data_IF_523769868154
#
_entry.id   IF_523769868154
#
_cell.length_a   1.000
_cell.length_b   1.000
_cell.length_c   1.000
_cell.angle_alpha   90.00
_cell.angle_beta   90.00
_cell.angle_gamma   90.00
#
_symmetry.space_group_name_H-M   'P 1'
#
loop_
_entity.id
_entity.type
_entity.pdbx_description
1 polymer ?
#
# COMPACT_ATOMS: atom_id res chain seq x y z
N UNK A 1 2.36 30.41 8.80
CA UNK A 1 3.45 29.60 9.49
C UNK A 1 3.53 29.76 11.23
N UNK A 2 3.63 28.65 11.99
CA UNK A 2 3.50 28.45 13.37
C UNK A 2 4.17 27.46 13.89
N UNK A 3 4.84 27.01 14.67
CA UNK A 3 5.86 26.02 15.32
C UNK A 3 4.99 25.65 17.00
N UNK A 4 4.59 24.20 16.68
CA UNK A 4 4.13 23.92 17.87
C UNK A 4 4.57 22.70 18.41
N UNK A 5 4.90 22.27 19.48
CA UNK A 5 5.70 21.73 20.19
C UNK A 5 5.05 20.77 21.11
N UNK A 6 4.68 19.34 20.59
CA UNK A 6 3.49 18.37 21.55
C UNK A 6 4.80 17.92 22.15
N UNK A 7 3.84 17.71 23.61
CA UNK A 7 4.31 17.15 24.69
C UNK A 7 3.44 15.61 25.26
N UNK A 8 4.22 14.59 25.53
CA UNK A 8 3.72 13.61 26.05
C UNK A 8 2.90 12.54 25.45
N UNK A 9 4.24 12.36 24.35
CA UNK A 9 3.50 11.53 23.19
C UNK A 9 4.21 10.21 24.15
N UNK A 10 3.90 9.02 23.80
CA UNK A 10 4.14 8.06 24.13
C UNK A 10 4.80 6.93 23.35
N UNK A 11 5.39 6.39 23.52
CA UNK A 11 6.46 5.66 23.01
C UNK A 11 5.36 4.79 21.62
N UNK A 12 4.33 4.18 21.89
CA UNK A 12 3.52 3.19 21.30
C UNK A 12 2.39 4.23 20.09
N UNK A 13 2.27 5.83 20.18
CA UNK A 13 1.84 6.72 19.63
C UNK A 13 3.20 7.02 18.68
N UNK A 14 4.14 7.28 19.31
CA UNK A 14 5.09 7.72 18.48
C UNK A 14 5.38 6.86 17.09
N UNK A 15 5.72 5.06 17.49
CA UNK A 15 5.89 4.47 16.98
C UNK A 15 4.66 4.08 15.80
N UNK A 16 3.55 4.70 16.60
CA UNK A 16 2.58 4.53 15.13
C UNK A 16 2.34 5.37 14.07
N UNK A 17 3.12 6.31 14.80
CA UNK A 17 3.30 7.86 13.66
C UNK A 17 4.15 7.26 12.62
N UNK A 18 5.57 6.99 13.37
CA UNK A 18 6.46 6.32 12.18
C UNK A 18 6.02 5.38 11.45
N UNK A 19 5.48 4.43 11.74
CA UNK A 19 4.91 3.68 10.91
C UNK A 19 4.09 4.15 9.70
N UNK A 20 3.24 5.04 10.23
CA UNK A 20 2.53 5.77 9.10
C UNK A 20 2.88 6.43 8.21
N UNK A 21 3.99 7.20 8.58
CA UNK A 21 4.73 7.89 7.97
C UNK A 21 5.84 7.42 6.99
N UNK A 22 6.21 6.04 7.23
CA UNK A 22 6.40 5.00 6.39
C UNK A 22 5.77 4.73 5.20
N UNK A 23 4.93 3.98 5.41
CA UNK A 23 3.97 3.73 4.61
C UNK A 23 3.35 4.46 3.38
N UNK A 24 2.93 6.01 3.65
CA UNK A 24 2.89 6.62 2.84
C UNK A 24 3.87 7.72 2.38
N UNK A 25 5.60 7.23 2.50
CA UNK A 25 6.48 7.91 2.23
C UNK A 25 6.64 9.24 2.50
N UNK A 26 6.27 9.62 3.47
CA UNK A 26 6.45 11.45 4.08
C UNK A 26 7.20 10.87 5.28
N UNK A 27 6.93 12.72 5.58
CA UNK A 27 7.47 12.55 7.11
C UNK A 27 6.66 13.07 8.09
N UNK A 28 7.48 12.62 9.66
CA UNK A 28 6.71 12.63 10.62
C UNK A 28 5.64 13.77 10.89
N UNK A 29 6.11 14.89 10.79
CA UNK A 29 5.16 16.45 10.46
C UNK A 29 4.09 15.91 9.47
N UNK A 30 4.45 15.36 8.51
CA UNK A 30 3.45 15.90 7.17
C UNK A 30 2.57 15.05 7.47
N UNK A 31 2.75 13.35 8.14
CA UNK A 31 1.88 12.89 8.79
C UNK A 31 0.90 13.56 9.61
N UNK A 32 1.61 13.73 10.62
CA UNK A 32 1.00 14.52 11.56
C UNK A 32 -0.11 15.33 11.36
N UNK A 33 0.15 16.05 10.53
CA UNK A 33 -0.64 17.41 9.91
C UNK A 33 -2.06 16.98 9.24
N UNK A 34 -1.21 15.93 8.52
CA UNK A 34 -2.73 15.23 7.38
C UNK A 34 -3.75 14.75 8.56
N UNK A 35 -3.37 14.60 9.99
CA UNK A 35 -4.45 13.36 10.45
C UNK A 35 -4.96 14.43 11.18
N UNK A 36 -4.53 15.87 11.76
CA UNK A 36 -4.89 16.80 12.33
C UNK A 36 -5.84 17.38 11.41
N UNK A 37 -5.78 17.59 10.24
CA UNK A 37 -6.71 18.04 8.87
C UNK A 37 -8.18 17.35 8.42
N UNK A 38 -7.47 16.06 9.14
CA UNK A 38 -8.79 15.14 8.39
C UNK A 38 -9.50 14.80 9.63
N UNK A 39 -9.17 15.19 10.92
CA UNK A 39 -9.71 15.30 11.96
C UNK A 39 -10.45 16.64 12.41
N UNK A 40 -9.85 17.63 12.17
CA UNK A 40 -10.61 18.80 11.75
C UNK A 40 -11.40 19.52 11.02
N UNK A 41 -11.54 18.32 10.37
CA UNK A 41 -12.73 18.76 8.67
C UNK A 41 -11.95 19.50 7.62
N UNK A 42 -10.75 19.86 7.83
CA UNK A 42 -10.33 20.86 6.95
C UNK A 42 -9.96 20.45 5.57
N UNK A 43 -9.29 18.67 5.23
CA UNK A 43 -9.40 18.09 4.12
C UNK A 43 -10.53 17.49 4.12
N UNK A 44 -11.45 17.52 2.82
CA UNK A 44 -12.45 16.37 2.24
C UNK A 44 -11.74 15.61 2.07
N UNK A 45 -12.85 13.92 2.76
CA UNK A 45 -12.24 12.50 2.44
C UNK A 45 -11.66 12.95 0.68
N UNK A 46 -10.07 12.17 0.42
CA UNK A 46 -9.90 12.00 -1.01
C UNK A 46 -11.19 10.87 -1.26
N UNK A 47 -11.78 11.19 -2.33
CA UNK A 47 -12.25 10.07 -3.14
C UNK A 47 -11.29 8.92 -3.62
N UNK A 48 -10.09 9.17 -3.70
CA UNK A 48 -9.58 7.77 -3.98
C UNK A 48 -8.63 7.67 -2.61
N UNK A 49 -9.21 6.73 -2.03
CA UNK A 49 -8.92 5.86 -0.78
C UNK A 49 -7.49 4.83 -1.65
N UNK A 50 -6.12 5.01 -1.51
CA UNK A 50 -5.26 4.38 -1.35
C UNK A 50 -4.93 3.29 -0.38
N UNK A 51 -5.27 1.64 -1.17
CA UNK A 51 -4.91 0.19 -0.30
C UNK A 51 -3.74 -0.29 -0.71
N UNK A 52 -3.29 -0.25 0.24
CA UNK A 52 -1.77 -1.47 0.36
C UNK A 52 -1.92 -2.94 0.80
N UNK A 53 -2.81 -3.10 0.98
CA UNK A 53 -3.06 -4.68 1.16
C UNK A 53 -2.95 -5.34 0.16
N UNK A 54 -2.91 -5.37 -1.06
CA UNK A 54 -2.24 -5.94 -2.15
C UNK A 54 -1.02 -5.56 -2.41
N UNK A 55 0.08 -5.01 -1.95
CA UNK A 55 1.30 -4.51 -2.34
C UNK A 55 2.16 -5.61 -2.11
N UNK A 56 1.90 -6.51 -1.51
CA UNK A 56 2.76 -7.62 -1.79
C UNK A 56 2.40 -8.57 -2.54
N UNK A 57 1.99 -8.38 -3.47
CA UNK A 57 0.99 -9.08 -4.89
C UNK A 57 1.89 -8.71 -6.17
N UNK A 58 2.68 -7.01 -5.59
CA UNK A 58 3.13 -6.30 -6.78
C UNK A 58 4.62 -6.94 -6.32
N UNK A 59 5.24 -7.71 -7.78
CA UNK A 59 6.15 -7.75 -7.40
C UNK A 59 6.82 -8.85 -8.44
N UNK A 60 7.94 -9.29 -9.31
CA UNK A 60 8.39 -9.66 -10.02
C UNK A 60 9.04 -11.01 -10.01
N UNK A 61 8.79 -12.10 -10.70
CA UNK A 61 8.59 -13.65 -9.84
C UNK A 61 10.02 -13.89 -10.38
N UNK A 62 10.75 -14.66 -9.37
CA UNK A 62 11.83 -14.91 -10.00
C UNK A 62 11.64 -16.68 -10.68
N UNK A 63 13.10 -17.38 -10.95
CA UNK A 63 13.10 -18.01 -12.13
C UNK A 63 12.33 -19.44 -11.91
N UNK A 64 12.66 -19.63 -10.69
CA UNK A 64 11.44 -20.87 -10.44
C UNK A 64 10.09 -20.95 -10.12
N UNK A 65 9.39 -19.16 -9.70
CA UNK A 65 7.79 -19.24 -9.86
C UNK A 65 7.74 -19.18 -11.41
N UNK A 66 8.43 -18.75 -12.20
CA UNK A 66 7.91 -18.62 -13.21
C UNK A 66 8.00 -20.11 -13.97
N UNK A 67 8.89 -21.03 -13.41
CA UNK A 67 9.02 -22.28 -14.49
C UNK A 67 7.43 -22.66 -13.75
N UNK A 68 7.18 -23.05 -12.32
CA UNK A 68 6.07 -23.43 -12.11
C UNK A 68 5.17 -23.25 -12.29
N UNK A 69 4.62 -21.56 -12.57
CA UNK A 69 3.59 -20.97 -13.48
C UNK A 69 3.32 -21.75 -15.11
N UNK A 70 4.87 -21.72 -15.44
CA UNK A 70 4.64 -22.03 -17.14
C UNK A 70 4.12 -23.69 -16.72
N UNK A 71 4.49 -24.24 -15.68
CA UNK A 71 4.06 -25.77 -15.79
C UNK A 71 2.53 -25.94 -16.11
N UNK A 72 2.18 -25.21 -14.91
CA UNK A 72 0.61 -25.05 -14.59
C UNK A 72 -0.37 -24.53 -15.61
N UNK A 73 0.13 -23.44 -16.17
CA UNK A 73 -0.58 -22.67 -17.69
C UNK A 73 -0.61 -24.05 -18.74
N UNK A 74 0.10 -24.91 -19.28
CA UNK A 74 1.16 -25.43 -20.53
C UNK A 74 -0.73 -26.07 -21.33
N UNK A 75 -1.60 -26.73 -19.81
CA UNK A 75 -2.75 -27.31 -20.92
C UNK A 75 -3.69 -26.05 -21.27
N UNK A 76 -3.88 -24.67 -20.62
CA UNK A 76 -4.84 -23.37 -21.27
C UNK A 76 -3.59 -23.08 -22.95
N UNK A 77 -2.57 -23.68 -22.81
CA UNK A 77 -2.12 -23.08 -24.16
C UNK A 77 -2.20 -24.27 -25.44
N UNK A 78 -3.02 -25.18 -25.20
CA UNK A 78 -3.36 -26.50 -25.79
C UNK A 78 -4.60 -26.07 -26.42
N UNK A 79 -4.83 -25.77 -28.18
CA UNK A 79 -5.69 -25.40 -28.63
C UNK A 79 -6.34 -26.61 -28.96
N UNK A 80 -7.56 -26.86 -28.48
CA UNK A 80 -8.37 -27.87 -28.91
C UNK A 80 -9.20 -27.28 -29.88
N UNK A 81 -8.59 -27.96 -31.17
CA UNK A 81 -9.37 -27.83 -32.62
C UNK A 81 -11.01 -27.88 -32.43
N UNK A 82 -11.40 -29.14 -31.70
CA UNK A 82 -12.69 -29.37 -31.57
C UNK A 82 -13.53 -28.53 -31.01
N UNK A 83 -13.36 -27.11 -30.30
CA UNK A 83 -13.95 -26.38 -30.06
C UNK A 83 -13.90 -24.60 -30.62
N UNK A 84 -13.15 -25.28 -31.76
CA UNK A 84 -12.97 -24.14 -32.56
C UNK A 84 -13.61 -24.37 -34.50
N UNK A 85 -14.48 -25.87 -34.05
CA UNK A 85 -15.43 -25.80 -35.53
C UNK A 85 -16.71 -25.84 -34.86
#
# INVERSE_FOLDING_TARGET
>A
MGAMTIRGLDDITMKALKERAKQDGSSINTALLRILKKELGIEKKRHTVVYHDLDHLAGTWDKKELADFRCNVKEFEKIDEKMWK
#
